data_IF_325592936194
#
_entry.id   IF_325592936194
#
_cell.length_a   1.000
_cell.length_b   1.000
_cell.length_c   1.000
_cell.angle_alpha   90.00
_cell.angle_beta   90.00
_cell.angle_gamma   90.00
#
_symmetry.space_group_name_H-M   'P 1'
#
loop_
_entity.id
_entity.type
_entity.pdbx_description
1 polymer ?
#
# COMPACT_ATOMS: atom_id res chain seq x y z
N UNK A 1 -13.57 -44.49 22.29
CA UNK A 1 -13.22 -43.84 20.96
C UNK A 1 -13.27 -42.29 20.83
N UNK A 2 -11.99 -41.49 21.09
CA UNK A 2 -11.60 -40.20 20.71
C UNK A 2 -12.40 -39.14 21.03
N UNK A 3 -12.19 -38.02 22.03
CA UNK A 3 -12.53 -36.75 22.26
C UNK A 3 -12.60 -35.69 20.93
N UNK A 4 -13.43 -34.95 21.78
CA UNK A 4 -13.74 -33.69 21.05
C UNK A 4 -14.79 -32.49 21.18
N UNK A 5 -13.96 -32.23 22.32
CA UNK A 5 -14.13 -30.49 22.85
C UNK A 5 -14.27 -29.25 21.96
N UNK A 6 -14.64 -29.06 21.35
CA UNK A 6 -14.13 -27.42 20.28
C UNK A 6 -13.99 -26.66 21.36
N UNK A 7 -13.10 -26.43 22.15
CA UNK A 7 -12.89 -25.07 22.70
C UNK A 7 -12.59 -23.72 21.66
N UNK A 8 -13.87 -23.08 21.61
CA UNK A 8 -13.66 -21.60 20.79
C UNK A 8 -12.86 -20.50 21.71
N UNK A 9 -11.46 -20.42 20.80
CA UNK A 9 -10.55 -19.29 21.38
C UNK A 9 -10.73 -18.26 21.13
N UNK A 10 -11.35 -16.78 21.47
CA UNK A 10 -11.01 -15.74 21.00
C UNK A 10 -10.02 -15.02 20.74
N UNK A 11 -9.74 -15.24 19.24
CA UNK A 11 -8.52 -14.24 18.99
C UNK A 11 -8.54 -13.06 19.49
N UNK A 12 -7.53 -12.97 20.81
CA UNK A 12 -7.48 -11.63 20.82
C UNK A 12 -7.21 -10.27 19.94
N UNK A 13 -7.81 -9.30 19.59
CA UNK A 13 -7.91 -8.36 18.53
C UNK A 13 -6.66 -7.77 19.34
N UNK A 14 -5.45 -7.62 18.03
CA UNK A 14 -4.29 -7.22 18.88
C UNK A 14 -4.38 -5.97 18.69
N UNK A 15 -4.11 -5.49 19.28
CA UNK A 15 -3.42 -3.88 18.92
C UNK A 15 -3.01 -3.44 17.87
N UNK A 16 -3.51 -2.60 16.86
CA UNK A 16 -2.90 -1.89 15.78
C UNK A 16 -1.31 -1.45 16.20
N UNK A 17 -0.74 -2.20 15.85
CA UNK A 17 0.66 -1.63 15.61
C UNK A 17 1.66 -0.37 14.93
N UNK A 18 1.35 0.74 15.53
CA UNK A 18 1.84 2.13 14.21
C UNK A 18 2.70 1.80 13.69
N UNK A 19 2.21 1.91 12.06
CA UNK A 19 3.54 1.93 11.24
C UNK A 19 4.65 2.16 11.63
N UNK A 20 5.40 1.17 11.58
CA UNK A 20 7.09 1.95 11.58
C UNK A 20 7.32 2.82 10.94
N UNK A 21 7.42 4.01 11.24
CA UNK A 21 8.20 5.24 10.51
C UNK A 21 9.43 4.66 10.18
N UNK A 22 9.70 3.84 8.90
CA UNK A 22 11.45 3.72 9.09
C UNK A 22 11.59 4.90 7.81
N UNK A 23 12.57 5.57 8.71
CA UNK A 23 13.33 7.21 8.07
C UNK A 23 14.40 6.20 6.89
N UNK A 24 13.94 6.15 6.20
CA UNK A 24 15.58 5.27 5.05
C UNK A 24 16.50 6.77 5.01
N UNK A 25 17.30 6.52 5.50
CA UNK A 25 18.52 7.12 5.09
C UNK A 25 18.72 6.91 3.86
N UNK A 26 18.89 8.13 2.58
CA UNK A 26 18.92 7.80 1.12
C UNK A 26 20.70 7.98 1.03
N UNK A 27 21.06 6.50 0.93
CA UNK A 27 22.58 6.10 0.18
C UNK A 27 22.52 6.69 -1.08
N UNK A 28 23.05 7.73 -1.71
CA UNK A 28 23.23 7.20 -3.38
C UNK A 28 23.64 6.83 -3.93
N UNK A 29 25.05 6.27 -3.40
CA UNK A 29 25.79 5.56 -4.27
C UNK A 29 25.25 3.54 -4.43
N UNK A 30 24.21 3.39 -3.71
CA UNK A 30 23.43 2.08 -4.09
C UNK A 30 21.98 1.57 -5.32
N UNK A 31 22.50 1.89 -6.26
CA UNK A 31 21.36 1.89 -7.54
C UNK A 31 20.95 0.55 -7.10
N UNK A 32 20.11 0.61 -5.58
CA UNK A 32 19.12 -0.77 -5.86
C UNK A 32 17.90 -0.17 -5.98
N UNK A 33 17.18 -1.43 -7.02
CA UNK A 33 16.33 -1.48 -7.59
C UNK A 33 15.32 -0.93 -6.54
N UNK A 34 14.16 0.08 -6.23
CA UNK A 34 13.36 0.78 -5.75
C UNK A 34 12.11 -0.76 -5.17
N UNK A 35 12.91 -0.95 -3.99
CA UNK A 35 12.02 -2.29 -3.34
C UNK A 35 10.95 -1.71 -1.84
N UNK A 36 10.11 -1.86 -2.29
CA UNK A 36 8.86 -1.62 -1.12
C UNK A 36 8.49 -3.06 -0.20
N UNK A 37 9.09 -3.29 0.97
CA UNK A 37 9.02 -4.14 1.86
C UNK A 37 9.82 -5.68 1.35
N UNK A 38 11.14 -5.67 0.65
CA UNK A 38 11.46 -6.48 -0.12
C UNK A 38 10.51 -6.87 -1.43
N UNK A 39 9.67 -6.33 -1.81
CA UNK A 39 9.26 -6.32 -3.47
C UNK A 39 9.71 -4.98 -4.33
N UNK A 40 9.80 -5.92 -5.34
CA UNK A 40 10.07 -4.71 -6.57
C UNK A 40 8.52 -3.53 -6.11
N UNK A 41 9.04 -2.04 -6.28
CA UNK A 41 7.97 -1.38 -5.85
C UNK A 41 6.82 -1.13 -7.36
N UNK A 42 5.51 -1.23 -6.47
CA UNK A 42 4.75 -1.27 -8.16
C UNK A 42 5.02 0.10 -8.70
N UNK A 43 4.86 0.07 -9.81
CA UNK A 43 4.61 1.97 -10.67
C UNK A 43 2.91 2.24 -10.02
N UNK A 44 3.22 3.84 -10.06
CA UNK A 44 1.75 4.07 -9.76
C UNK A 44 0.72 4.22 -10.40
N UNK A 45 1.20 3.85 -11.71
CA UNK A 45 0.09 3.36 -12.73
C UNK A 45 -0.18 2.12 -12.66
N UNK A 46 0.23 0.93 -12.23
CA UNK A 46 -0.27 -0.13 -11.80
C UNK A 46 -1.10 0.04 -10.20
N UNK A 47 -0.62 0.32 -8.98
CA UNK A 47 -1.45 0.83 -8.17
C UNK A 47 -3.06 1.67 -8.48
N UNK A 48 -2.75 2.40 -9.34
CA UNK A 48 -4.08 2.92 -9.43
C UNK A 48 -5.05 1.89 -10.41
N UNK A 49 -4.72 1.38 -10.72
CA UNK A 49 -5.03 -0.02 -12.21
C UNK A 49 -5.51 -1.07 -11.29
N UNK A 50 -4.77 -1.26 -9.90
CA UNK A 50 -5.62 -1.99 -9.16
C UNK A 50 -7.34 -1.98 -8.89
N UNK A 51 -8.19 -3.14 -9.02
CA UNK A 51 -9.14 -3.33 -8.58
C UNK A 51 -9.61 -3.17 -7.27
N UNK A 52 -8.85 -3.18 -6.38
CA UNK A 52 -8.99 -2.99 -5.06
C UNK A 52 -8.65 -1.74 -4.64
N UNK A 53 -8.13 -1.03 -5.38
CA UNK A 53 -7.87 0.52 -5.45
C UNK A 53 -8.53 1.40 -5.71
N UNK A 54 -9.02 1.01 -6.75
CA UNK A 54 -10.66 1.47 -7.51
C UNK A 54 -11.44 1.59 -6.74
N UNK A 55 -11.92 0.52 -6.23
CA UNK A 55 -13.07 0.26 -5.24
C UNK A 55 -12.86 1.18 -4.09
N UNK A 56 -11.92 1.48 -3.35
CA UNK A 56 -11.53 2.00 -1.98
C UNK A 56 -11.32 3.74 -2.74
N UNK A 57 -10.61 4.11 -3.64
CA UNK A 57 -11.08 5.47 -4.42
C UNK A 57 -12.71 5.85 -4.60
N UNK A 58 -13.37 5.25 -5.29
CA UNK A 58 -14.89 5.29 -5.61
C UNK A 58 -15.81 5.18 -3.93
N UNK A 59 -15.26 3.93 -3.19
CA UNK A 59 -15.74 4.68 -1.61
C UNK A 59 -15.38 5.99 -0.94
N UNK A 60 -14.52 6.15 -1.36
CA UNK A 60 -13.73 7.84 -0.66
C UNK A 60 -14.00 8.64 -1.22
N UNK A 61 -15.34 8.60 -2.51
CA UNK A 61 -14.60 10.12 -3.37
C UNK A 61 -14.16 10.55 -4.28
N UNK A 62 -12.70 9.75 -4.49
CA UNK A 62 -11.83 9.55 -5.63
C UNK A 62 -11.87 9.64 -7.01
N UNK A 63 -12.32 10.72 -7.68
CA UNK A 63 -12.47 10.59 -9.09
C UNK A 63 -11.11 10.34 -9.99
N UNK A 64 -11.11 9.30 -10.19
CA UNK A 64 -9.59 9.01 -10.95
C UNK A 64 -9.08 9.71 -12.34
N UNK A 65 -9.72 10.31 -12.95
CA UNK A 65 -9.46 11.40 -14.12
C UNK A 65 -8.87 12.51 -13.41
N UNK A 66 -9.88 13.16 -12.36
CA UNK A 66 -9.25 14.45 -12.02
C UNK A 66 -7.56 13.97 -11.27
N UNK A 67 -7.59 12.78 -10.48
CA UNK A 67 -6.22 12.73 -9.74
C UNK A 67 -5.27 12.32 -11.16
N UNK A 68 -5.42 12.04 -12.07
CA UNK A 68 -4.51 11.27 -13.68
C UNK A 68 -4.20 13.25 -13.93
N UNK A 69 -5.24 13.39 -14.19
CA UNK A 69 -5.03 15.18 -14.54
C UNK A 69 -3.80 15.83 -13.50
N UNK A 70 -4.14 15.48 -11.99
CA UNK A 70 -3.08 15.91 -10.93
C UNK A 70 -1.70 15.82 -11.34
N UNK A 71 -1.92 14.29 -11.59
CA UNK A 71 -0.66 13.60 -11.80
C UNK A 71 0.53 14.15 -12.54
N UNK A 72 -0.28 14.00 -13.93
CA UNK A 72 0.22 14.90 -15.63
C UNK A 72 0.77 16.20 -14.65
N UNK A 73 0.17 17.30 -14.49
CA UNK A 73 0.16 18.77 -13.52
C UNK A 73 1.80 18.54 -13.16
N UNK A 74 1.69 17.39 -11.79
CA UNK A 74 3.28 17.43 -10.73
C UNK A 74 4.19 17.20 -11.92
N UNK A 75 3.71 16.05 -12.47
CA UNK A 75 4.73 15.39 -13.63
C UNK A 75 5.66 16.20 -14.36
N UNK A 76 4.50 17.13 -15.20
CA UNK A 76 5.45 18.03 -16.17
C UNK A 76 6.00 19.32 -15.32
N UNK A 77 6.04 19.83 -13.97
CA UNK A 77 6.68 20.54 -13.43
C UNK A 77 7.86 19.95 -12.40
N UNK A 78 8.21 18.65 -11.87
CA UNK A 78 9.28 17.87 -11.89
C UNK A 78 10.05 17.63 -13.01
N UNK A 79 9.89 17.84 -13.95
CA UNK A 79 10.91 17.80 -15.15
C UNK A 79 12.03 19.50 -15.31
#
# INVERSE_FOLDING_TARGET
MLSGTTRAVPILVGSRQPARIVSRVFDPRTRRSPCYAGNAEPSLDEVIGDPMVRHLMDRDGVVVDSLLSLLDEVRLRLR
#
